data_IF_894676053960
#
_entry.id   IF_894676053960
#
_cell.length_a   1.000
_cell.length_b   1.000
_cell.length_c   1.000
_cell.angle_alpha   90.00
_cell.angle_beta   90.00
_cell.angle_gamma   90.00
#
_symmetry.space_group_name_H-M   'P 1'
#
loop_
_entity.id
_entity.type
_entity.pdbx_description
1 polymer ?
#
# COMPACT_ATOMS: atom_id res chain seq x y z
N UNK A 1 -4.64 -13.55 -7.02
CA UNK A 1 -4.09 -13.18 -7.88
C UNK A 1 -3.02 -11.80 -7.98
N UNK A 2 -4.28 -10.96 -7.42
CA UNK A 2 -3.74 -9.38 -7.50
C UNK A 2 -2.45 -9.37 -6.05
N UNK A 3 -2.43 -9.77 -5.47
CA UNK A 3 -1.06 -10.23 -4.36
C UNK A 3 0.20 -10.13 -5.43
N UNK A 4 0.31 -10.88 -5.99
CA UNK A 4 1.47 -11.57 -6.67
C UNK A 4 2.03 -10.45 -7.98
N UNK A 5 1.00 -9.92 -8.76
CA UNK A 5 0.92 -8.32 -9.19
C UNK A 5 1.73 -7.62 -8.71
N UNK A 6 1.31 -7.30 -7.29
CA UNK A 6 1.10 -6.11 -6.45
C UNK A 6 2.80 -6.47 -6.30
N UNK A 7 3.50 -6.94 -5.86
CA UNK A 7 4.79 -7.89 -5.39
C UNK A 7 5.65 -7.68 -6.84
N UNK A 8 5.31 -7.91 -7.60
CA UNK A 8 6.00 -7.39 -8.88
C UNK A 8 5.94 -6.10 -9.18
N UNK A 9 4.82 -5.51 -8.98
CA UNK A 9 4.79 -4.27 -8.94
C UNK A 9 5.90 -3.22 -8.38
N UNK A 10 6.08 -3.36 -6.83
CA UNK A 10 6.85 -3.57 -5.80
C UNK A 10 8.17 -3.75 -6.24
N UNK A 11 8.68 -4.50 -7.13
CA UNK A 11 10.32 -5.25 -7.38
C UNK A 11 10.24 -4.48 -8.41
N UNK A 12 10.04 -4.13 -9.57
CA UNK A 12 10.13 -3.37 -10.57
C UNK A 12 10.28 -1.87 -10.97
N UNK A 13 9.12 -1.23 -9.84
CA UNK A 13 8.76 0.61 -9.88
C UNK A 13 9.46 0.59 -8.83
N UNK A 14 9.73 0.09 -7.28
CA UNK A 14 9.64 0.27 -6.13
C UNK A 14 8.38 0.74 -5.15
N UNK A 15 7.49 0.57 -5.59
CA UNK A 15 5.99 0.92 -4.94
C UNK A 15 4.38 0.40 -5.76
N UNK A 16 3.70 0.26 -5.00
CA UNK A 16 2.53 -0.42 -5.47
C UNK A 16 1.56 0.44 -4.70
N UNK A 17 0.59 0.59 -5.40
CA UNK A 17 -1.18 0.63 -4.32
C UNK A 17 -1.89 0.01 -4.50
N UNK A 18 -1.44 -0.36 -2.81
CA UNK A 18 -2.06 -1.89 -2.36
C UNK A 18 -3.97 -1.70 -1.82
N UNK A 19 -4.25 -0.74 -1.45
CA UNK A 19 -5.35 -0.24 -1.19
C UNK A 19 -5.98 1.58 -1.52
N UNK A 20 -7.02 1.70 -1.70
CA UNK A 20 -7.42 2.99 -1.57
C UNK A 20 -9.21 3.59 -1.27
N UNK A 21 -9.09 4.45 -0.55
CA UNK A 21 -10.28 4.92 0.07
C UNK A 21 -10.16 6.09 1.06
N UNK A 22 -11.10 5.97 2.15
CA UNK A 22 -11.02 7.32 2.85
C UNK A 22 -9.96 7.41 3.24
N UNK A 23 -9.38 8.89 3.76
CA UNK A 23 -8.73 9.20 4.48
C UNK A 23 -8.29 8.20 5.49
N UNK A 24 -9.31 7.92 6.14
CA UNK A 24 -9.25 7.63 7.85
C UNK A 24 -9.00 5.98 7.47
N UNK A 25 -10.07 5.08 6.60
CA UNK A 25 -9.32 3.51 6.45
C UNK A 25 -8.14 3.68 5.93
N UNK A 26 -7.16 4.90 4.68
CA UNK A 26 -5.81 4.81 4.64
C UNK A 26 -4.71 4.58 5.73
N UNK A 27 -5.66 5.31 6.82
CA UNK A 27 -4.43 5.56 8.18
C UNK A 27 -4.49 4.31 8.62
N UNK A 28 -5.32 3.78 9.12
CA UNK A 28 -5.58 2.24 9.81
C UNK A 28 -4.68 1.31 8.40
N UNK A 29 -4.83 1.59 7.43
CA UNK A 29 -3.98 0.72 6.50
C UNK A 29 -2.30 0.61 6.94
N UNK A 30 -2.29 1.79 6.63
CA UNK A 30 -0.76 2.22 6.80
C UNK A 30 -0.11 1.47 8.44
N UNK A 31 -1.30 1.86 9.16
CA UNK A 31 -0.67 1.43 10.36
C UNK A 31 -0.47 -0.02 10.76
N UNK A 32 -1.22 -0.82 10.05
CA UNK A 32 -1.32 -2.67 9.76
C UNK A 32 0.09 -2.93 9.59
N UNK A 33 0.02 -2.20 8.27
CA UNK A 33 1.78 -2.45 7.24
C UNK A 33 2.75 -2.36 8.08
N UNK A 34 3.05 -1.21 8.68
CA UNK A 34 3.72 -0.74 9.58
C UNK A 34 4.24 -2.08 10.44
N UNK A 35 2.77 -2.49 10.78
CA UNK A 35 3.27 -3.59 12.22
C UNK A 35 3.50 -5.26 11.53
N UNK A 36 3.30 -5.14 10.41
CA UNK A 36 3.12 -6.45 9.60
C UNK A 36 4.79 -6.51 8.66
N UNK A 37 5.77 -5.44 8.65
CA UNK A 37 6.79 -5.26 8.27
C UNK A 37 7.22 -4.53 6.90
N UNK A 38 6.42 -4.33 6.20
CA UNK A 38 6.57 -3.06 5.26
C UNK A 38 5.99 -2.43 5.44
N UNK A 39 7.32 -1.25 4.67
CA UNK A 39 7.31 0.65 4.77
C UNK A 39 5.50 0.94 3.95
N UNK A 40 5.07 1.77 4.54
CA UNK A 40 3.55 1.89 4.24
C UNK A 40 3.50 3.39 4.03
N UNK A 41 2.81 4.35 2.93
CA UNK A 41 2.35 6.01 2.71
C UNK A 41 1.28 5.78 2.42
N UNK A 42 0.26 6.58 2.41
CA UNK A 42 -0.54 7.43 1.67
C UNK A 42 -0.58 8.19 1.20
N UNK A 43 -1.56 8.70 -0.03
CA UNK A 43 -1.35 9.63 -0.52
C UNK A 43 -2.66 9.99 -1.37
N UNK A 44 -2.81 11.30 -1.58
CA UNK A 44 -4.20 11.97 -2.30
C UNK A 44 -4.24 12.04 -3.80
N UNK A 45 -4.46 11.03 -3.92
CA UNK A 45 -5.33 11.11 -5.73
C UNK A 45 -5.19 12.45 -5.42
N UNK A 46 -4.97 13.34 -7.30
CA UNK A 46 -4.77 14.41 -7.41
C UNK A 46 -6.65 14.74 -8.22
#
# INVERSE_FOLDING_TARGET
MRATELMMQVHTEGKAVVSAGSRESMEVDVTKLHAAGPWATMQQDR
#
